data_IF_084692784101
#
_entry.id   IF_084692784101
#
_cell.length_a   1.000
_cell.length_b   1.000
_cell.length_c   1.000
_cell.angle_alpha   90.00
_cell.angle_beta   90.00
_cell.angle_gamma   90.00
#
_symmetry.space_group_name_H-M   'P 1'
#
loop_
_entity.id
_entity.type
_entity.pdbx_description
1 polymer ?
#
# COMPACT_ATOMS: atom_id res chain seq x y z
N UNK A 1 4.98 -47.01 -30.68
CA UNK A 1 4.26 -46.60 -29.14
C UNK A 1 5.47 -45.05 -28.68
N UNK A 2 4.94 -44.04 -29.17
CA UNK A 2 5.45 -42.96 -29.02
C UNK A 2 4.63 -41.61 -28.14
N UNK A 3 4.14 -42.07 -26.74
CA UNK A 3 3.21 -41.52 -26.16
C UNK A 3 3.64 -41.45 -24.46
N UNK A 4 4.90 -40.65 -24.41
CA UNK A 4 5.24 -40.69 -23.13
C UNK A 4 6.41 -39.00 -22.95
N UNK A 5 6.51 -38.13 -24.47
CA UNK A 5 7.33 -37.34 -24.38
C UNK A 5 6.32 -35.87 -23.75
N UNK A 6 5.47 -36.20 -24.14
CA UNK A 6 4.90 -35.21 -24.63
C UNK A 6 3.64 -34.50 -23.02
N UNK A 7 4.08 -35.54 -21.95
CA UNK A 7 3.38 -34.62 -20.93
C UNK A 7 4.16 -34.34 -19.15
N UNK A 8 5.65 -34.16 -20.18
CA UNK A 8 6.36 -33.23 -18.97
C UNK A 8 6.73 -32.20 -19.21
N UNK A 9 6.84 -31.56 -21.04
CA UNK A 9 6.97 -30.56 -21.18
C UNK A 9 6.19 -29.28 -20.87
N UNK A 10 4.86 -29.81 -20.55
CA UNK A 10 3.65 -29.04 -20.64
C UNK A 10 3.72 -28.02 -19.43
N UNK A 11 3.73 -29.26 -18.64
CA UNK A 11 4.14 -28.78 -16.59
C UNK A 11 5.21 -27.56 -16.80
N UNK A 12 6.17 -28.09 -17.41
CA UNK A 12 7.56 -27.42 -17.27
C UNK A 12 7.14 -26.07 -17.72
N UNK A 13 6.94 -25.70 -19.03
CA UNK A 13 6.60 -24.30 -19.73
C UNK A 13 5.63 -23.70 -18.96
N UNK A 14 4.31 -24.48 -18.79
CA UNK A 14 3.27 -23.28 -18.13
C UNK A 14 3.59 -23.03 -16.37
N UNK A 15 4.58 -24.13 -15.83
CA UNK A 15 5.09 -23.42 -14.64
C UNK A 15 6.25 -22.53 -14.59
N UNK A 16 7.30 -22.64 -15.82
CA UNK A 16 7.92 -21.12 -16.22
C UNK A 16 7.37 -20.45 -16.54
N UNK A 17 6.35 -20.42 -17.28
CA UNK A 17 5.04 -19.21 -17.82
C UNK A 17 4.90 -18.30 -16.43
N UNK A 18 3.88 -19.49 -15.46
CA UNK A 18 3.66 -19.07 -14.24
C UNK A 18 4.68 -18.14 -13.68
N UNK A 19 5.53 -18.77 -13.30
CA UNK A 19 6.44 -18.26 -12.76
C UNK A 19 7.60 -16.88 -13.07
N UNK A 20 7.13 -16.74 -13.99
CA UNK A 20 7.55 -15.50 -15.25
C UNK A 20 6.99 -14.58 -15.11
N UNK A 21 5.66 -14.74 -15.31
CA UNK A 21 4.59 -14.06 -14.72
C UNK A 21 4.47 -13.69 -13.93
N UNK A 22 3.97 -14.17 -12.97
CA UNK A 22 4.31 -14.17 -11.08
C UNK A 22 5.78 -13.06 -10.90
N UNK A 23 6.74 -13.24 -11.41
CA UNK A 23 8.00 -12.54 -11.48
C UNK A 23 7.84 -11.23 -12.68
N UNK A 24 6.62 -11.14 -13.19
CA UNK A 24 6.24 -10.10 -14.01
C UNK A 24 5.61 -9.22 -13.20
N UNK A 25 4.73 -9.31 -12.57
CA UNK A 25 3.21 -8.63 -12.19
C UNK A 25 4.18 -7.95 -10.55
N UNK A 26 3.48 -6.87 -10.32
CA UNK A 26 3.87 -6.25 -9.00
C UNK A 26 2.26 -6.21 -8.37
N UNK A 27 2.09 -6.12 -7.02
CA UNK A 27 0.59 -5.90 -6.10
C UNK A 27 1.16 -4.90 -5.20
N UNK A 28 -0.05 -3.55 -5.41
CA UNK A 28 0.34 -2.49 -4.28
C UNK A 28 -1.00 -2.16 -3.70
N UNK A 29 -0.63 -2.38 -2.26
CA UNK A 29 -2.70 -2.04 -1.81
C UNK A 29 -1.49 -0.69 -0.71
N UNK A 30 -2.70 0.09 -1.24
CA UNK A 30 -2.88 1.57 -0.22
C UNK A 30 -3.75 1.44 0.56
N UNK A 31 -3.44 1.72 1.87
CA UNK A 31 -4.78 1.79 3.35
C UNK A 31 -4.48 3.00 3.90
N UNK A 32 -5.68 4.10 3.63
CA UNK A 32 -5.70 4.98 4.41
C UNK A 32 -6.73 4.89 5.65
N UNK A 33 -6.20 4.97 6.95
CA UNK A 33 -6.90 4.45 8.10
C UNK A 33 -6.72 6.07 9.09
N UNK A 34 -8.16 5.73 9.64
CA UNK A 34 -8.37 6.77 10.64
C UNK A 34 -9.26 6.36 11.28
N UNK A 35 -8.66 6.19 12.83
CA UNK A 35 -9.12 5.72 14.00
C UNK A 35 -9.25 6.98 15.17
N UNK A 36 -10.47 6.76 15.60
CA UNK A 36 -11.23 7.46 16.55
C UNK A 36 -11.23 6.55 17.81
N UNK A 37 -10.35 7.33 19.10
CA UNK A 37 -10.97 6.87 20.22
C UNK A 37 -11.38 7.80 21.13
N UNK A 38 -12.48 7.19 21.53
CA UNK A 38 -13.37 8.29 22.83
C UNK A 38 -14.27 7.39 23.54
N UNK A 39 -15.18 7.88 24.46
CA UNK A 39 -15.44 7.21 25.68
C UNK A 39 -16.99 6.52 24.36
N UNK A 40 -17.48 5.39 25.08
CA UNK A 40 -18.38 4.78 23.81
C UNK A 40 -19.99 5.53 23.62
N UNK A 41 -20.36 6.64 24.42
CA UNK A 41 -21.55 7.16 23.99
C UNK A 41 -22.00 8.84 23.59
N UNK A 42 -19.99 9.33 23.31
CA UNK A 42 -19.96 10.05 22.80
C UNK A 42 -20.49 10.63 21.25
N UNK A 43 -20.80 11.28 21.25
CA UNK A 43 -21.20 11.33 19.25
C UNK A 43 -20.25 12.81 18.86
N UNK A 44 -19.99 12.48 17.57
CA UNK A 44 -19.02 13.39 17.26
C UNK A 44 -18.81 13.65 15.78
N UNK A 45 -18.18 14.37 15.30
CA UNK A 45 -18.09 14.76 13.57
C UNK A 45 -16.94 14.90 13.20
N UNK A 46 -16.33 14.49 12.47
CA UNK A 46 -14.69 14.79 12.05
C UNK A 46 -14.80 14.49 10.33
N UNK A 47 -14.49 16.10 9.82
CA UNK A 47 -14.23 16.05 8.31
C UNK A 47 -12.59 15.75 8.03
N UNK A 48 -12.44 14.91 7.46
CA UNK A 48 -11.11 14.25 6.96
C UNK A 48 -10.33 14.00 5.60
N UNK A 49 -9.18 14.42 4.95
CA UNK A 49 -8.42 14.53 3.74
C UNK A 49 -9.27 13.12 3.46
N UNK A 50 -9.63 13.71 1.83
CA UNK A 50 -10.35 12.95 0.81
C UNK A 50 -9.40 12.19 -0.11
N UNK A 51 -9.30 10.96 -0.43
CA UNK A 51 -8.30 10.73 -1.27
C UNK A 51 -8.73 11.36 -2.70
N UNK A 52 -7.57 11.23 -3.85
CA UNK A 52 -8.13 11.80 -5.21
C UNK A 52 -8.42 10.77 -5.93
N UNK A 53 -8.70 9.40 -5.41
CA UNK A 53 -9.33 8.17 -6.10
C UNK A 53 -9.83 7.65 -5.36
N UNK A 54 -11.00 7.22 -5.79
CA UNK A 54 -12.09 6.17 -5.20
C UNK A 54 -11.35 4.73 -4.92
N UNK A 55 -11.73 4.60 -3.37
CA UNK A 55 -11.12 3.52 -2.86
C UNK A 55 -12.15 2.93 -1.92
N UNK A 56 -12.04 1.80 -1.78
CA UNK A 56 -13.10 1.01 -1.01
C UNK A 56 -13.22 1.31 0.34
N UNK A 57 -14.29 1.51 0.94
CA UNK A 57 -14.05 1.86 2.68
C UNK A 57 -14.98 0.55 3.38
N UNK A 58 -13.94 0.64 4.63
CA UNK A 58 -14.78 -0.45 5.73
C UNK A 58 -14.72 0.24 6.48
N UNK A 59 -15.59 -0.44 7.58
CA UNK A 59 -15.61 0.94 8.93
C UNK A 59 -15.90 -0.52 9.93
N UNK A 60 -15.58 -0.31 11.58
CA UNK A 60 -15.52 -1.06 12.34
C UNK A 60 -15.71 -0.53 13.85
N UNK A 61 -16.78 -0.72 14.48
CA UNK A 61 -17.41 0.15 15.74
C UNK A 61 -18.70 0.92 14.82
N UNK A 62 -19.26 2.08 15.71
CA UNK A 62 -20.52 2.89 14.80
C UNK A 62 -20.54 3.78 14.46
N UNK A 63 -19.99 3.45 13.53
CA UNK A 63 -20.03 4.46 12.19
C UNK A 63 -21.08 4.94 12.13
N UNK A 64 -21.70 6.40 11.70
CA UNK A 64 -22.98 6.29 10.97
C UNK A 64 -23.11 7.24 10.07
N UNK A 65 -22.33 7.95 9.88
CA UNK A 65 -21.83 8.64 7.99
C UNK A 65 -20.61 8.74 7.40
N UNK A 66 -20.48 8.51 6.09
CA UNK A 66 -19.23 8.26 5.16
C UNK A 66 -19.89 9.65 4.04
N UNK A 67 -19.41 10.62 4.28
CA UNK A 67 -20.41 11.35 2.96
C UNK A 67 -19.01 12.67 2.45
N UNK A 68 -19.19 12.72 1.14
CA UNK A 68 -18.38 14.10 0.74
C UNK A 68 -18.95 15.37 1.16
N UNK A 69 -17.74 16.26 1.86
CA UNK A 69 -18.12 17.50 2.04
C UNK A 69 -17.19 18.50 1.13
N UNK A 70 -17.67 19.93 1.08
CA UNK A 70 -16.64 20.61 0.42
C UNK A 70 -16.66 21.49 1.21
N UNK A 71 -15.39 21.92 1.50
CA UNK A 71 -14.98 22.83 2.50
C UNK A 71 -13.59 23.72 1.85
N UNK A 72 -13.35 24.89 2.66
CA UNK A 72 -12.29 26.06 1.98
C UNK A 72 -11.17 25.62 1.72
N UNK A 73 -10.90 24.49 2.27
CA UNK A 73 -9.22 23.92 2.23
C UNK A 73 -9.67 22.53 0.92
N UNK A 74 -11.04 22.38 0.66
CA UNK A 74 -11.03 21.37 -0.86
C UNK A 74 -12.01 20.49 -0.51
N UNK A 75 -12.18 19.32 -0.75
CA UNK A 75 -12.65 18.07 -0.70
C UNK A 75 -12.67 17.37 0.77
N UNK A 76 -13.74 17.17 1.24
CA UNK A 76 -13.46 15.98 2.54
C UNK A 76 -14.53 15.00 2.48
N UNK A 77 -13.75 13.76 3.59
CA UNK A 77 -14.92 12.87 4.10
C UNK A 77 -15.74 13.45 5.18
N UNK A 78 -17.19 13.79 5.68
CA UNK A 78 -17.46 13.65 6.59
C UNK A 78 -17.95 12.32 7.35
N UNK A 79 -17.23 11.77 8.26
CA UNK A 79 -17.17 10.62 8.84
C UNK A 79 -18.01 11.37 10.57
N UNK A 80 -18.76 10.32 10.67
CA UNK A 80 -19.98 10.62 11.61
C UNK A 80 -20.08 9.61 12.45
N UNK A 81 -20.00 9.30 13.79
CA UNK A 81 -20.06 8.24 14.86
C UNK A 81 -20.62 8.46 16.05
N UNK A 82 -20.52 6.78 16.78
CA UNK A 82 -20.53 6.97 18.09
C UNK A 82 -19.47 6.21 18.77
N UNK A 83 -18.58 6.62 20.38
CA UNK A 83 -17.82 5.95 20.78
C UNK A 83 -16.51 5.95 19.53
N UNK A 84 -16.04 4.52 20.26
CA UNK A 84 -14.49 4.49 19.67
C UNK A 84 -15.09 3.51 18.01
N UNK A 85 -14.16 4.11 16.91
CA UNK A 85 -14.19 3.72 15.37
C UNK A 85 -12.95 3.75 14.84
N UNK A 86 -13.19 3.05 14.25
CA UNK A 86 -12.07 2.72 12.59
C UNK A 86 -12.63 2.84 11.29
N UNK A 87 -11.98 3.72 10.67
CA UNK A 87 -12.44 3.55 9.10
C UNK A 87 -11.29 3.63 8.40
N UNK A 88 -11.16 2.52 7.05
CA UNK A 88 -9.99 2.61 6.56
C UNK A 88 -10.66 2.26 5.20
N UNK A 89 -9.74 2.73 4.34
CA UNK A 89 -10.13 2.57 2.77
C UNK A 89 -9.10 2.27 2.41
N UNK A 90 -9.28 1.21 1.28
CA UNK A 90 -8.25 0.73 0.36
C UNK A 90 -8.28 1.31 -0.85
N UNK A 91 -7.06 0.18 -1.26
CA UNK A 91 -6.95 0.53 -2.83
C UNK A 91 -5.87 -0.81 -3.34
N UNK A 92 -6.58 -1.75 -3.83
CA UNK A 92 -5.43 -3.05 -4.70
C UNK A 92 -5.16 -2.33 -5.90
N UNK A 93 -4.38 -2.49 -6.54
CA UNK A 93 -3.32 -1.94 -7.58
C UNK A 93 -2.51 -3.17 -8.19
N UNK A 94 -2.36 -3.75 -9.56
CA UNK A 94 -1.52 -4.68 -10.47
C UNK A 94 -0.88 -4.10 -11.33
N UNK A 95 0.67 -4.09 -11.16
CA UNK A 95 1.33 -3.45 -12.28
C UNK A 95 2.07 -4.44 -13.30
N UNK A 96 2.23 -4.15 -14.07
CA UNK A 96 3.61 -4.65 -15.01
C UNK A 96 5.10 -4.29 -14.44
N UNK A 97 6.24 -4.99 -14.21
CA UNK A 97 6.91 -4.70 -14.39
C UNK A 97 7.99 -3.68 -15.06
N UNK A 98 7.47 -3.83 -16.53
CA UNK A 98 8.05 -3.34 -17.69
C UNK A 98 8.31 -1.66 -16.24
N UNK A 99 7.22 -1.42 -15.57
CA UNK A 99 7.13 0.29 -15.07
C UNK A 99 8.24 0.64 -14.46
N UNK A 100 8.91 1.30 -14.20
CA UNK A 100 10.10 2.52 -13.43
C UNK A 100 9.17 1.97 -11.58
N UNK A 101 10.47 1.92 -10.78
CA UNK A 101 9.86 2.34 -9.34
C UNK A 101 9.41 3.80 -8.98
N UNK A 102 10.24 4.15 -9.59
CA UNK A 102 10.87 5.57 -9.39
C UNK A 102 9.74 6.48 -9.60
N UNK A 103 8.63 6.47 -10.37
CA UNK A 103 7.53 7.00 -10.53
C UNK A 103 6.73 6.93 -9.34
N UNK A 104 6.70 8.58 -8.60
CA UNK A 104 5.67 8.80 -7.64
C UNK A 104 4.49 8.56 -7.86
N UNK A 105 3.88 8.43 -8.88
CA UNK A 105 2.82 8.32 -9.65
C UNK A 105 1.93 7.19 -8.90
N UNK A 106 2.65 6.36 -9.10
CA UNK A 106 2.05 5.11 -8.36
C UNK A 106 1.96 4.35 -6.80
N UNK A 107 2.69 5.30 -6.36
CA UNK A 107 2.75 5.09 -4.20
C UNK A 107 2.16 6.27 -3.95
N UNK A 108 2.22 7.08 -4.54
CA UNK A 108 1.63 7.80 -3.42
C UNK A 108 -0.35 8.28 -3.76
N UNK A 109 -0.91 8.05 -2.98
CA UNK A 109 -2.68 8.20 -2.44
C UNK A 109 -2.48 10.02 -2.24
N UNK A 110 -2.64 10.76 -3.50
CA UNK A 110 -2.71 12.40 -3.07
C UNK A 110 -4.07 12.70 -2.16
N UNK A 111 -3.87 12.43 -0.69
CA UNK A 111 -4.99 13.34 -0.07
C UNK A 111 -5.48 14.90 -0.25
N UNK A 112 -6.92 15.08 -0.45
CA UNK A 112 -7.27 16.63 -0.34
C UNK A 112 -6.83 17.15 0.85
N UNK A 113 -7.21 18.57 0.50
CA UNK A 113 -6.64 19.31 1.44
C UNK A 113 -4.96 19.32 2.55
N UNK A 114 -4.41 18.88 1.48
CA UNK A 114 -2.87 18.64 1.85
C UNK A 114 -2.02 20.00 0.87
N UNK A 115 -1.28 20.28 1.96
CA UNK A 115 -0.34 21.41 1.50
C UNK A 115 0.94 21.00 2.37
N UNK A 116 2.14 21.03 1.40
CA UNK A 116 3.32 20.74 2.45
C UNK A 116 3.13 19.73 3.47
N UNK A 117 3.17 18.34 3.10
CA UNK A 117 2.91 17.42 3.80
C UNK A 117 2.17 18.01 5.30
N UNK A 118 1.23 18.35 5.20
CA UNK A 118 -0.06 18.95 6.24
C UNK A 118 -1.08 18.96 5.81
N UNK A 119 -2.35 18.22 6.27
CA UNK A 119 -4.07 18.33 6.01
C UNK A 119 -4.45 18.92 7.17
N UNK A 120 -5.23 19.58 6.69
CA UNK A 120 -6.64 20.26 7.60
C UNK A 120 -7.55 18.85 7.92
N UNK A 121 -8.07 18.89 9.70
CA UNK A 121 -8.97 18.36 9.28
C UNK A 121 -10.11 19.24 10.95
N UNK A 122 -11.35 18.46 10.54
CA UNK A 122 -12.13 19.79 11.72
C UNK A 122 -12.87 18.55 11.90
N UNK A 123 -12.82 18.22 13.77
CA UNK A 123 -13.82 18.12 14.38
C UNK A 123 -14.83 18.51 15.50
N UNK A 124 -15.62 18.03 15.71
CA UNK A 124 -17.06 18.80 16.70
C UNK A 124 -17.17 17.54 17.18
N UNK A 125 -17.67 17.65 18.85
CA UNK A 125 -18.36 16.53 19.56
C UNK A 125 -19.66 17.06 20.18
N UNK A 126 -20.40 16.14 20.30
CA UNK A 126 -21.87 16.91 21.50
C UNK A 126 -21.34 17.43 22.76
N UNK A 127 -19.84 16.93 23.14
CA UNK A 127 -19.32 17.28 24.51
C UNK A 127 -17.96 18.18 24.58
N UNK A 128 -18.15 19.52 24.72
CA UNK A 128 -17.34 20.18 24.07
C UNK A 128 -15.33 20.48 25.30
N UNK A 129 -16.02 19.29 26.63
CA UNK A 129 -15.15 19.10 27.35
C UNK A 129 -14.51 17.85 26.93
N UNK A 130 -14.92 16.55 26.21
CA UNK A 130 -14.83 15.35 25.97
C UNK A 130 -13.68 15.18 24.82
N UNK A 131 -12.57 14.19 25.47
CA UNK A 131 -11.84 13.85 24.82
C UNK A 131 -11.68 13.21 23.77
N UNK A 132 -11.39 13.23 22.69
CA UNK A 132 -11.44 12.13 21.38
C UNK A 132 -9.73 12.44 21.35
N UNK A 133 -9.21 11.41 20.80
CA UNK A 133 -8.14 10.81 20.62
C UNK A 133 -8.16 10.38 19.29
N UNK A 134 -7.26 10.72 18.03
CA UNK A 134 -7.28 10.38 16.90
C UNK A 134 -6.10 10.18 16.14
N UNK A 135 -6.17 9.02 15.34
CA UNK A 135 -4.97 8.17 14.69
C UNK A 135 -5.00 8.34 13.25
N UNK A 136 -4.16 8.57 12.43
CA UNK A 136 -4.24 8.79 11.00
C UNK A 136 -3.23 8.55 9.97
N UNK A 137 -3.46 8.04 9.12
CA UNK A 137 -2.63 7.28 8.68
C UNK A 137 -2.70 6.75 7.45
N UNK A 138 -1.79 6.41 6.23
CA UNK A 138 -1.29 6.31 4.83
C UNK A 138 -0.18 5.27 4.89
N UNK A 139 -0.74 3.76 4.71
CA UNK A 139 0.22 2.75 4.67
C UNK A 139 0.18 2.00 3.24
N UNK A 140 1.37 1.86 2.54
CA UNK A 140 1.39 1.18 1.58
C UNK A 140 2.10 -0.11 1.12
N UNK A 141 2.05 -0.90 0.79
CA UNK A 141 2.47 -2.43 1.18
C UNK A 141 2.55 -2.96 -0.47
N UNK A 142 3.85 -3.39 -0.39
CA UNK A 142 3.73 -3.88 -2.16
C UNK A 142 4.15 -5.32 -2.03
N UNK A 143 4.24 -6.43 -3.24
CA UNK A 143 4.82 -7.30 -3.20
C UNK A 143 4.83 -7.78 -5.09
N UNK A 144 6.34 -8.98 -4.92
CA UNK A 144 6.36 -9.03 -5.98
C UNK A 144 7.58 -10.58 -6.16
N UNK A 145 7.16 -11.43 -6.70
CA UNK A 145 8.33 -12.58 -6.75
C UNK A 145 9.45 -12.18 -6.20
N UNK A 146 9.83 -12.57 -4.82
CA UNK A 146 11.29 -12.51 -4.44
C UNK A 146 11.59 -10.99 -3.38
N UNK A 147 10.56 -10.33 -3.82
CA UNK A 147 10.62 -8.71 -2.85
C UNK A 147 9.23 -8.24 -2.06
N UNK A 148 9.30 -7.41 -1.16
CA UNK A 148 8.22 -7.37 -0.38
C UNK A 148 8.46 -5.82 0.33
N UNK A 149 7.50 -4.81 0.37
CA UNK A 149 7.92 -3.87 0.70
C UNK A 149 6.71 -3.26 1.84
N UNK A 150 7.32 -2.80 2.76
CA UNK A 150 5.98 -1.49 3.66
C UNK A 150 6.37 -0.60 3.72
N UNK A 151 5.82 0.72 3.67
CA UNK A 151 5.75 2.06 3.88
C UNK A 151 4.29 2.07 4.66
N UNK A 152 5.17 2.58 6.07
CA UNK A 152 4.46 4.27 6.42
C UNK A 152 3.52 3.22 7.63
N UNK A 153 3.09 4.13 9.23
CA UNK A 153 2.27 4.22 10.15
C UNK A 153 0.95 4.79 10.39
N UNK A 154 0.72 4.98 11.13
CA UNK A 154 0.00 5.89 11.56
C UNK A 154 0.82 7.10 11.72
N UNK A 155 0.42 8.11 10.55
CA UNK A 155 1.35 9.58 10.54
C UNK A 155 0.77 10.58 11.51
N UNK A 156 0.19 10.67 12.33
CA UNK A 156 -0.55 11.48 13.03
C UNK A 156 -1.37 10.19 14.06
N UNK A 157 -0.53 10.88 15.84
CA UNK A 157 -1.22 10.38 16.61
C UNK A 157 -1.42 11.68 17.91
N UNK A 158 -3.00 11.87 18.11
CA UNK A 158 -3.30 12.95 19.40
C UNK A 158 -4.50 13.13 19.54
N UNK A 159 -4.89 14.57 20.29
CA UNK A 159 -5.73 15.42 20.77
C UNK A 159 -6.10 15.87 20.06
N UNK A 160 -6.77 16.01 18.68
CA UNK A 160 -7.10 17.52 17.78
C UNK A 160 -8.48 18.18 18.83
N UNK A 161 -8.10 19.55 18.62
CA UNK A 161 -8.92 20.41 19.50
C UNK A 161 -10.50 20.39 18.83
N UNK A 162 -11.38 21.28 19.44
CA UNK A 162 -12.97 21.07 18.68
C UNK A 162 -12.50 22.82 17.34
N UNK A 163 -13.05 22.54 16.32
CA UNK A 163 -12.76 23.35 15.03
C UNK A 163 -11.65 22.59 14.24
N UNK A 164 -11.10 23.34 13.60
CA UNK A 164 -9.58 23.31 12.59
C UNK A 164 -8.61 22.98 13.06
N UNK A 165 -8.12 21.89 12.73
CA UNK A 165 -6.89 21.31 13.58
C UNK A 165 -6.31 21.00 11.67
N UNK A 166 -4.47 21.24 12.40
CA UNK A 166 -3.42 21.00 11.38
C UNK A 166 -2.86 19.38 11.64
N UNK A 167 -2.54 18.59 11.05
CA UNK A 167 -2.33 17.44 11.11
C UNK A 167 -0.96 17.52 10.28
N UNK A 168 0.62 17.05 11.01
CA UNK A 168 1.31 16.84 9.91
C UNK A 168 1.43 15.25 9.04
N UNK A 169 1.26 14.93 8.07
CA UNK A 169 0.91 14.11 7.42
C UNK A 169 2.46 13.65 6.48
N UNK A 170 3.36 12.21 7.46
CA UNK A 170 4.58 12.14 7.08
C UNK A 170 3.99 10.89 5.90
N UNK A 171 4.78 10.41 5.18
CA UNK A 171 5.27 9.16 5.07
C UNK A 171 5.81 8.45 6.30
N UNK A 172 5.57 7.33 7.22
CA UNK A 172 6.47 6.60 7.84
C UNK A 172 7.39 5.78 7.05
N UNK A 173 8.03 4.71 7.74
CA UNK A 173 9.19 4.77 7.49
C UNK A 173 9.07 3.74 6.51
N UNK A 174 10.00 3.32 5.09
CA UNK A 174 9.58 2.28 4.38
C UNK A 174 10.56 0.77 4.80
N UNK A 175 10.46 -0.08 5.02
CA UNK A 175 11.08 -1.17 4.85
C UNK A 175 10.60 -2.41 3.81
N UNK A 176 11.74 -2.74 3.11
CA UNK A 176 11.97 -3.51 2.15
C UNK A 176 12.72 -5.21 2.77
N UNK A 177 11.81 -5.97 2.57
CA UNK A 177 12.44 -7.45 2.77
C UNK A 177 12.81 -8.09 1.44
N UNK A 178 14.09 -8.46 1.24
CA UNK A 178 14.45 -9.31 0.45
C UNK A 178 14.12 -11.01 0.18
N UNK A 179 13.24 -11.97 -0.33
CA UNK A 179 13.03 -13.16 -0.22
C UNK A 179 14.22 -13.57 -1.45
N UNK A 180 15.60 -14.27 -1.37
CA UNK A 180 16.01 -14.96 -2.00
C UNK A 180 15.21 -16.69 -2.01
N UNK A 181 14.57 -16.70 -3.17
CA UNK A 181 14.06 -18.24 -2.72
C UNK A 181 14.95 -19.32 -3.27
N UNK A 182 16.40 -19.39 -2.59
CA UNK A 182 17.62 -20.43 -2.79
C UNK A 182 17.12 -21.52 -3.02
N UNK A 183 15.88 -22.23 -2.41
CA UNK A 183 15.30 -23.44 -2.26
C UNK A 183 14.47 -23.25 -4.26
N UNK A 184 13.93 -22.11 -4.75
CA UNK A 184 13.40 -22.50 -6.38
C UNK A 184 14.09 -22.20 -7.06
N UNK A 185 15.24 -21.45 -7.36
CA UNK A 185 16.16 -21.21 -8.16
C UNK A 185 17.71 -22.72 -8.34
N UNK A 186 17.38 -23.32 -7.36
CA UNK A 186 18.55 -24.47 -7.14
C UNK A 186 17.77 -26.05 -7.83
N UNK A 187 16.49 -26.33 -8.16
CA UNK A 187 16.00 -27.40 -8.62
C UNK A 187 14.98 -27.52 -9.40
N UNK A 188 15.06 -26.90 -11.46
CA UNK A 188 14.89 -27.97 -12.46
C UNK A 188 16.64 -27.93 -12.82
N UNK A 189 17.41 -27.09 -13.02
CA UNK A 189 18.87 -26.90 -12.92
C UNK A 189 19.97 -28.09 -13.07
N UNK A 190 19.67 -28.75 -11.89
CA UNK A 190 20.31 -29.70 -11.54
C UNK A 190 20.37 -31.36 -11.88
N UNK A 191 18.76 -31.75 -12.14
CA UNK A 191 18.24 -32.47 -12.93
C UNK A 191 18.43 -33.12 -14.13
N UNK A 192 18.48 -31.73 -15.11
CA UNK A 192 18.55 -32.12 -16.55
C UNK A 192 20.15 -31.67 -16.65
N UNK A 193 21.25 -32.28 -16.87
CA UNK A 193 22.66 -31.43 -16.90
C UNK A 193 23.25 -32.70 -17.09
N UNK A 194 23.60 -33.48 -17.22
CA UNK A 194 23.92 -34.70 -17.74
C UNK A 194 23.42 -34.92 -19.10
N UNK A 195 24.48 -33.90 -19.88
CA UNK A 195 23.95 -33.40 -21.47
C UNK A 195 22.83 -32.57 -22.02
N UNK A 196 23.88 -31.60 -22.67
CA UNK A 196 23.47 -30.59 -23.58
C UNK A 196 22.47 -29.29 -23.22
N UNK A 197 23.68 -28.38 -23.40
CA UNK A 197 23.53 -27.50 -24.67
C UNK A 197 23.31 -25.45 -24.19
N UNK A 198 24.18 -25.56 -23.99
CA UNK A 198 24.94 -23.96 -24.39
C UNK A 198 23.48 -22.86 -24.68
N UNK A 199 23.38 -21.72 -24.05
CA UNK A 199 22.60 -20.71 -24.29
C UNK A 199 23.07 -19.44 -23.22
N UNK A 200 23.77 -18.05 -23.33
CA UNK A 200 23.27 -17.19 -23.03
C UNK A 200 22.31 -16.63 -22.03
N UNK A 201 22.83 -16.00 -20.99
CA UNK A 201 23.36 -14.86 -21.22
C UNK A 201 23.82 -13.92 -20.02
N UNK A 202 24.99 -14.13 -20.01
CA UNK A 202 25.74 -13.19 -18.60
C UNK A 202 25.49 -11.66 -19.12
N UNK A 203 24.45 -10.69 -18.97
CA UNK A 203 24.58 -9.46 -19.27
C UNK A 203 25.28 -8.47 -18.11
N UNK A 204 26.92 -8.45 -17.86
CA UNK A 204 27.33 -7.15 -17.74
C UNK A 204 26.59 -6.38 -16.39
N UNK A 205 27.60 -7.07 -15.39
CA UNK A 205 28.32 -5.85 -14.10
C UNK A 205 29.53 -5.41 -14.28
N UNK A 206 29.55 -4.37 -14.96
CA UNK A 206 31.18 -3.61 -14.70
C UNK A 206 30.90 -2.24 -14.57
N UNK A 207 31.07 -0.95 -13.58
CA UNK A 207 31.44 0.05 -13.44
C UNK A 207 32.24 0.74 -14.28
N UNK A 208 32.34 2.09 -15.08
CA UNK A 208 33.18 2.43 -16.38
C UNK A 208 34.63 2.92 -15.01
N UNK A 209 35.55 2.50 -16.08
CA UNK A 209 36.99 2.72 -16.00
C UNK A 209 37.10 4.23 -15.38
N UNK A 210 38.54 4.28 -14.64
CA UNK A 210 39.66 5.17 -14.53
C UNK A 210 41.10 4.96 -15.14
N UNK A 211 41.37 5.25 -15.75
CA UNK A 211 42.74 5.54 -15.76
C UNK A 211 43.80 6.55 -15.86
N UNK A 212 44.78 7.27 -15.71
CA UNK A 212 45.71 7.57 -16.49
C UNK A 212 45.84 7.80 -17.56
#
# INVERSE_FOLDING_TARGET
MIIVGFLLGTPVLLFGAQVGSMSATRTIDHLYNVDVRTDPSLAWTLWTPKASVDMAVTTQGSVRSIVPVTTSFGPMENVTGVGSVRVQWTLHRTFDRSVPMDSDARFSVTLSAQEDNTSHVWRMSANLNATIELSLGIHVAGSQVGESFECGGPNYSGKPSEGWDILRMGFGDCHVDYYLPWSDVILPGLVVGGAGVIGASAIALLPPKARP
#
